data_IF_532661725629
#
_entry.id   IF_532661725629
#
_cell.length_a   1.000
_cell.length_b   1.000
_cell.length_c   1.000
_cell.angle_alpha   90.00
_cell.angle_beta   90.00
_cell.angle_gamma   90.00
#
_symmetry.space_group_name_H-M   'P 1'
#
loop_
_entity.id
_entity.type
_entity.pdbx_description
1 polymer ?
#
# COMPACT_ATOMS: atom_id res chain seq x y z
N UNK A 1 23.68 1.33 -25.78
CA UNK A 1 22.19 0.66 -25.70
C UNK A 1 21.98 0.78 -24.42
N UNK A 2 21.51 2.01 -23.99
CA UNK A 2 20.50 2.51 -22.29
C UNK A 2 19.87 1.39 -22.01
N UNK A 3 19.95 0.41 -21.00
CA UNK A 3 19.27 -0.30 -20.51
C UNK A 3 18.22 0.19 -19.69
N UNK A 4 16.91 0.91 -20.47
CA UNK A 4 16.27 1.76 -19.18
C UNK A 4 16.23 0.50 -17.86
N UNK A 5 16.22 1.43 -17.10
CA UNK A 5 16.05 0.38 -15.73
C UNK A 5 14.45 0.12 -15.54
N UNK A 6 14.47 -0.90 -15.58
CA UNK A 6 12.79 -1.81 -14.78
C UNK A 6 12.64 -0.66 -13.62
N UNK A 7 11.14 -0.05 -14.03
CA UNK A 7 10.75 0.49 -12.36
C UNK A 7 9.72 -0.51 -12.16
N UNK A 8 9.15 -0.82 -10.63
CA UNK A 8 8.59 -1.18 -9.83
C UNK A 8 8.06 -0.74 -9.17
N UNK A 9 6.48 -0.35 -8.51
CA UNK A 9 5.65 0.34 -7.53
C UNK A 9 5.05 -0.97 -6.84
N UNK A 10 4.31 0.08 -5.88
CA UNK A 10 3.57 -0.45 -4.83
C UNK A 10 3.02 0.53 -4.16
N UNK A 11 1.04 -0.13 -3.82
CA UNK A 11 0.64 0.86 -3.34
C UNK A 11 0.29 0.40 -1.68
N UNK A 12 0.24 0.80 -0.14
CA UNK A 12 -0.25 0.58 0.84
C UNK A 12 -1.16 1.69 1.32
N UNK A 13 -2.42 0.95 1.50
CA UNK A 13 -3.65 1.50 2.44
C UNK A 13 -3.91 1.69 3.66
N UNK A 14 -3.00 2.20 4.11
CA UNK A 14 -3.42 2.46 5.94
C UNK A 14 -4.43 3.52 6.26
N UNK A 15 -4.75 2.75 7.37
CA UNK A 15 -5.90 3.44 8.52
C UNK A 15 -5.90 5.02 7.70
N UNK A 16 -4.69 5.73 8.14
CA UNK A 16 -4.75 7.50 7.99
C UNK A 16 -4.14 8.31 6.68
N UNK A 17 -3.98 7.56 5.48
CA UNK A 17 -2.70 7.54 4.29
C UNK A 17 -2.75 6.21 3.59
N UNK A 18 -2.87 6.53 2.32
CA UNK A 18 -2.24 5.87 1.11
C UNK A 18 -0.94 6.12 1.04
N UNK A 19 -0.10 5.17 0.67
CA UNK A 19 1.51 5.25 0.47
C UNK A 19 1.49 4.70 -0.99
N UNK A 20 2.39 5.35 -1.63
CA UNK A 20 2.88 5.09 -3.66
C UNK A 20 4.24 4.47 -2.98
N UNK A 21 5.32 3.46 -3.47
CA UNK A 21 6.41 3.48 -3.23
C UNK A 21 6.68 3.10 -4.68
N UNK A 22 7.63 3.73 -5.52
CA UNK A 22 7.78 3.22 -6.91
C UNK A 22 9.72 3.18 -7.15
N UNK A 23 9.97 1.81 -6.53
CA UNK A 23 11.33 1.91 -7.00
C UNK A 23 12.39 1.63 -8.53
N UNK A 24 13.48 1.71 -8.66
CA UNK A 24 14.34 1.28 -9.75
C UNK A 24 15.00 -0.08 -9.45
N UNK A 25 14.77 -0.82 -10.52
CA UNK A 25 15.93 -2.14 -10.36
C UNK A 25 17.26 -1.74 -10.60
N UNK A 26 18.04 -2.05 -10.20
CA UNK A 26 19.49 -2.27 -10.59
C UNK A 26 19.85 -3.50 -10.74
N UNK A 27 21.17 -3.51 -11.65
CA UNK A 27 21.72 -4.20 -12.04
C UNK A 27 22.22 -5.63 -11.41
N UNK A 28 22.24 -5.59 -9.95
CA UNK A 28 22.86 -6.44 -8.58
C UNK A 28 21.31 -6.98 -7.91
N UNK A 29 20.32 -6.29 -8.65
CA UNK A 29 18.98 -7.02 -8.43
C UNK A 29 18.28 -6.18 -7.10
N UNK A 30 19.38 -5.01 -6.62
CA UNK A 30 19.71 -3.75 -5.85
C UNK A 30 17.62 -2.99 -5.85
N UNK A 31 16.83 -2.59 -4.92
CA UNK A 31 16.28 -1.80 -5.18
C UNK A 31 16.19 -0.17 -4.57
N UNK A 32 16.35 0.70 -5.45
CA UNK A 32 16.38 2.04 -5.17
C UNK A 32 14.97 2.93 -5.45
N UNK A 33 14.80 3.42 -4.24
CA UNK A 33 13.45 4.07 -3.87
C UNK A 33 14.28 5.40 -4.78
N UNK A 34 12.80 5.25 -5.96
CA UNK A 34 12.75 6.56 -7.07
C UNK A 34 11.49 7.85 -6.73
N UNK A 35 10.38 6.65 -6.46
CA UNK A 35 9.36 7.86 -5.83
C UNK A 35 8.46 7.45 -4.66
N UNK A 36 8.63 8.53 -3.85
CA UNK A 36 7.70 8.15 -2.78
C UNK A 36 6.33 9.38 -2.55
N UNK A 37 5.14 8.92 -2.59
CA UNK A 37 4.19 9.72 -2.31
C UNK A 37 2.93 9.41 -1.14
N UNK A 38 2.59 10.38 -0.07
CA UNK A 38 1.84 10.09 0.62
C UNK A 38 0.51 10.60 0.24
N UNK A 39 -0.56 10.21 0.32
CA UNK A 39 -1.67 10.85 0.39
C UNK A 39 -2.83 10.59 2.05
N UNK A 40 -2.87 11.38 2.55
CA UNK A 40 -4.22 11.44 3.40
C UNK A 40 -4.89 11.39 3.08
N UNK A 41 -5.94 10.02 3.82
CA UNK A 41 -6.98 9.67 3.45
C UNK A 41 -7.73 9.00 4.77
N UNK A 42 -8.07 9.27 5.79
CA UNK A 42 -8.63 8.66 6.97
C UNK A 42 -9.62 7.61 7.06
N UNK A 43 -9.23 6.49 6.12
CA UNK A 43 -10.27 5.35 5.81
C UNK A 43 -10.27 4.48 7.39
N UNK A 44 -9.23 4.92 8.68
CA UNK A 44 -9.43 4.81 9.83
C UNK A 44 -11.21 5.48 10.50
N UNK A 45 -11.40 6.63 10.36
CA UNK A 45 -12.48 7.65 10.84
C UNK A 45 -13.85 6.68 10.64
N UNK A 46 -13.70 6.33 9.14
CA UNK A 46 -15.04 5.35 8.94
C UNK A 46 -14.85 4.01 9.98
N UNK A 47 -13.71 3.13 9.34
CA UNK A 47 -13.57 1.91 10.25
C UNK A 47 -13.97 1.76 11.85
N UNK A 48 -13.14 2.16 12.01
CA UNK A 48 -13.54 2.58 13.75
C UNK A 48 -14.66 3.17 14.33
N UNK A 49 -15.25 4.38 13.65
CA UNK A 49 -16.12 4.51 13.69
C UNK A 49 -17.62 3.82 13.32
N UNK A 50 -18.07 3.97 12.19
CA UNK A 50 -19.43 3.36 11.90
C UNK A 50 -19.08 1.78 11.32
N UNK A 51 -17.95 1.28 11.32
CA UNK A 51 -17.24 0.26 10.53
C UNK A 51 -17.48 -0.39 9.23
N UNK A 52 -18.09 0.81 8.68
CA UNK A 52 -18.47 0.64 7.00
C UNK A 52 -17.97 2.28 6.75
N UNK A 53 -17.58 1.80 5.45
CA UNK A 53 -16.91 2.81 4.52
C UNK A 53 -17.89 3.07 3.92
N UNK A 54 -18.01 4.80 3.67
CA UNK A 54 -19.16 5.38 3.19
C UNK A 54 -19.23 6.14 2.17
N UNK A 55 -20.09 6.12 1.07
CA UNK A 55 -20.03 6.69 0.24
C UNK A 55 -19.06 7.47 -0.62
N UNK A 56 -18.88 8.59 0.59
CA UNK A 56 -18.15 10.01 0.11
C UNK A 56 -16.25 9.37 0.34
N UNK A 57 -16.02 8.85 1.41
CA UNK A 57 -15.36 8.16 1.39
C UNK A 57 -14.47 7.33 0.50
N UNK A 58 -15.49 6.76 -0.33
CA UNK A 58 -15.11 5.27 -1.42
C UNK A 58 -14.87 6.28 -2.39
N UNK A 59 -15.36 7.51 -3.05
CA UNK A 59 -15.24 8.47 -3.90
C UNK A 59 -13.55 9.01 -4.02
N UNK A 60 -13.21 9.29 -2.88
CA UNK A 60 -12.36 9.73 -2.66
C UNK A 60 -10.94 8.81 -2.73
N UNK A 61 -11.46 7.41 -2.35
CA UNK A 61 -10.32 6.66 -2.09
C UNK A 61 -10.36 5.86 -3.69
N UNK A 62 -11.14 5.62 -4.18
CA UNK A 62 -10.99 5.46 -5.74
C UNK A 62 -10.80 6.59 -6.46
N UNK A 63 -10.62 7.93 -6.30
CA UNK A 63 -9.95 8.96 -6.85
C UNK A 63 -8.55 9.31 -6.82
N UNK A 64 -8.14 9.10 -5.46
CA UNK A 64 -6.59 8.68 -5.24
C UNK A 64 -6.26 7.24 -5.55
N UNK A 65 -6.68 5.94 -5.82
CA UNK A 65 -5.99 4.99 -6.34
C UNK A 65 -6.41 5.30 -8.17
N UNK A 66 -6.90 5.80 -8.56
CA UNK A 66 -7.12 6.15 -10.29
C UNK A 66 -5.82 7.34 -10.23
N UNK A 67 -5.31 7.70 -9.44
CA UNK A 67 -4.51 9.05 -9.28
C UNK A 67 -2.69 8.02 -9.47
N UNK A 68 -2.66 7.12 -8.35
CA UNK A 68 -1.77 6.55 -8.42
C UNK A 68 -1.52 5.49 -9.51
N UNK A 69 -2.57 4.76 -9.89
CA UNK A 69 -2.23 3.89 -11.36
C UNK A 69 -2.06 4.76 -12.70
N UNK A 70 -2.53 6.10 -12.69
CA UNK A 70 -2.14 7.11 -14.08
C UNK A 70 -0.72 7.35 -13.78
N UNK A 71 -0.26 7.09 -12.33
CA UNK A 71 1.10 7.60 -12.22
C UNK A 71 2.06 6.73 -12.51
N UNK A 72 1.85 5.45 -12.04
CA UNK A 72 2.72 4.19 -12.22
C UNK A 72 2.79 4.08 -13.73
N UNK A 73 1.70 4.38 -14.93
CA UNK A 73 1.86 4.14 -15.97
C UNK A 73 2.15 5.32 -16.54
N UNK A 74 2.23 6.55 -16.12
CA UNK A 74 3.20 7.88 -17.29
C UNK A 74 4.48 7.39 -16.44
N UNK A 75 4.96 7.17 -15.56
CA UNK A 75 6.26 6.38 -14.83
C UNK A 75 6.71 5.28 -15.91
N UNK A 76 6.55 4.26 -16.61
CA UNK A 76 6.76 2.78 -16.86
C UNK A 76 6.80 2.09 -15.22
N UNK A 77 6.15 2.29 -14.39
CA UNK A 77 6.37 1.55 -13.35
C UNK A 77 5.23 0.63 -13.20
N UNK A 78 5.94 -1.21 -13.15
CA UNK A 78 4.85 -2.07 -13.63
C UNK A 78 4.20 -1.84 -11.86
N UNK A 79 3.15 -1.97 -11.50
CA UNK A 79 2.25 -2.13 -10.39
C UNK A 79 2.54 -3.73 -9.65
N UNK A 80 3.12 -3.84 -9.02
CA UNK A 80 3.09 -4.94 -8.49
C UNK A 80 2.18 -5.43 -7.60
N UNK A 81 1.65 -5.17 -6.78
CA UNK A 81 0.80 -4.77 -5.66
C UNK A 81 0.27 -3.93 -4.89
N UNK A 82 -1.22 -3.75 -4.52
CA UNK A 82 -1.44 -3.26 -3.51
C UNK A 82 -2.04 -4.01 -2.56
N UNK A 83 -1.79 -3.49 -0.90
CA UNK A 83 -1.87 -3.79 0.01
C UNK A 83 -2.59 -2.91 0.82
N UNK A 84 -3.50 -3.76 1.54
CA UNK A 84 -4.09 -2.80 2.73
C UNK A 84 -4.16 -3.87 3.56
N UNK A 85 -4.57 -3.13 4.79
CA UNK A 85 -4.47 -2.94 6.38
C UNK A 85 -5.56 -3.11 7.39
N UNK A 86 -5.10 -2.46 8.51
CA UNK A 86 -5.90 -2.48 9.99
C UNK A 86 -7.77 -1.90 9.54
N UNK A 87 -7.73 -0.50 8.64
CA UNK A 87 -9.07 -0.15 8.50
C UNK A 87 -9.89 -0.81 7.52
N UNK A 88 -9.25 -1.72 6.08
CA UNK A 88 -9.48 -2.29 5.05
C UNK A 88 -10.29 -3.80 6.08
N UNK A 89 -9.67 -4.25 7.10
CA UNK A 89 -10.28 -5.23 7.07
C UNK A 89 -11.26 -5.43 7.86
N UNK A 90 -11.19 -3.93 8.98
CA UNK A 90 -12.56 -4.08 9.67
C UNK A 90 -13.72 -3.65 9.53
N UNK A 91 -13.36 -3.19 7.52
CA UNK A 91 -14.99 -2.52 7.19
C UNK A 91 -15.73 -3.75 6.77
N UNK A 92 -17.29 -3.65 6.82
CA UNK A 92 -18.20 -4.72 6.67
C UNK A 92 -18.26 -4.79 5.66
N UNK A 93 -18.52 -3.72 4.61
CA UNK A 93 -18.61 -3.83 3.34
C UNK A 93 -17.13 -4.00 2.32
N UNK A 94 -16.35 -3.84 3.10
CA UNK A 94 -15.17 -4.46 2.72
C UNK A 94 -15.12 -5.20 1.19
N UNK A 95 -15.64 -6.53 1.05
CA UNK A 95 -15.36 -6.90 -0.15
C UNK A 95 -16.68 -6.29 -0.92
N UNK A 96 -17.08 -5.85 -1.38
CA UNK A 96 -18.12 -4.67 -2.07
C UNK A 96 -17.32 -3.48 -2.45
N UNK A 97 -16.72 -3.06 -1.93
CA UNK A 97 -15.26 -2.07 -2.23
C UNK A 97 -14.41 -2.97 -2.93
N UNK A 98 -14.15 -3.71 -2.72
CA UNK A 98 -12.80 -4.11 -3.75
C UNK A 98 -13.26 -5.01 -4.71
N UNK A 99 -14.44 -5.30 -5.01
CA UNK A 99 -15.32 -5.91 -6.04
C UNK A 99 -15.48 -4.27 -7.35
N UNK A 100 -16.24 -2.91 -6.23
CA UNK A 100 -16.19 -2.28 -7.01
C UNK A 100 -14.98 -1.35 -7.71
N UNK A 101 -13.44 -1.78 -7.16
CA UNK A 101 -12.09 -1.18 -7.33
C UNK A 101 -11.77 -1.94 -8.68
N UNK A 102 -12.14 -3.54 -8.17
CA UNK A 102 -11.54 -3.94 -9.57
C UNK A 102 -12.58 -3.92 -10.97
N UNK A 103 -14.07 -3.61 -10.89
CA UNK A 103 -14.42 -3.20 -11.86
C UNK A 103 -14.48 -1.61 -12.50
N UNK A 104 -14.12 -0.71 -11.97
CA UNK A 104 -13.79 0.65 -12.00
C UNK A 104 -11.97 0.38 -12.51
N UNK A 105 -11.56 0.31 -12.13
CA UNK A 105 -10.00 0.89 -12.43
C UNK A 105 -9.41 -0.38 -12.50
N UNK A 106 -9.82 -2.12 -12.93
CA UNK A 106 -9.12 -3.23 -12.89
C UNK A 106 -7.95 -3.33 -12.34
N UNK A 107 -8.11 -2.80 -10.68
CA UNK A 107 -7.05 -3.27 -10.00
C UNK A 107 -7.63 -4.20 -8.43
N UNK A 108 -6.80 -5.05 -8.28
CA UNK A 108 -6.68 -5.86 -7.11
C UNK A 108 -6.01 -5.32 -6.10
N UNK A 109 -6.80 -5.57 -4.59
CA UNK A 109 -6.44 -4.97 -3.47
C UNK A 109 -6.25 -6.49 -2.79
N UNK A 110 -5.29 -6.82 -1.99
CA UNK A 110 -4.96 -7.50 -1.40
C UNK A 110 -5.08 -7.20 0.65
N UNK A 111 -6.17 -8.06 0.97
CA UNK A 111 -6.09 -7.34 2.49
C UNK A 111 -5.24 -8.52 3.25
N UNK A 112 -4.24 -7.67 4.37
CA UNK A 112 -3.25 -8.58 4.67
C UNK A 112 -3.54 -8.59 5.91
N UNK A 113 -3.77 -9.89 6.45
CA UNK A 113 -3.77 -10.13 7.78
C UNK A 113 -2.77 -9.67 9.13
N UNK A 114 -2.93 -9.40 10.43
CA UNK A 114 -2.25 -8.90 11.24
C UNK A 114 -1.05 -10.30 11.31
N UNK A 115 -1.08 -11.35 10.73
CA UNK A 115 0.02 -11.69 10.77
C UNK A 115 0.70 -12.03 9.58
N UNK A 116 0.22 -11.73 8.63
CA UNK A 116 1.37 -11.53 7.14
C UNK A 116 1.87 -9.94 7.41
N UNK A 117 0.87 -9.24 8.44
CA UNK A 117 1.63 -7.68 7.85
C UNK A 117 2.61 -7.96 9.02
N UNK A 118 3.04 -8.65 10.22
CA UNK A 118 3.61 -8.42 11.27
C UNK A 118 5.19 -9.61 10.68
N UNK A 119 4.92 -10.41 9.71
CA UNK A 119 5.65 -11.18 9.42
C UNK A 119 6.62 -10.31 8.24
N UNK A 120 6.13 -9.67 7.78
CA UNK A 120 6.90 -8.46 6.66
C UNK A 120 7.74 -7.95 7.58
N UNK A 121 7.59 -7.56 8.94
CA UNK A 121 8.93 -6.88 9.84
C UNK A 121 10.33 -7.60 9.39
N UNK A 122 9.82 -9.08 9.49
CA UNK A 122 11.34 -10.17 9.13
C UNK A 122 12.31 -9.37 8.11
N UNK A 123 11.56 -8.90 6.97
CA UNK A 123 12.30 -8.59 6.17
C UNK A 123 13.27 -7.12 6.02
N UNK A 124 12.83 -6.56 7.50
CA UNK A 124 13.39 -5.50 7.75
C UNK A 124 15.25 -5.93 8.07
N UNK A 125 16.10 -5.17 7.75
CA UNK A 125 17.18 -5.09 8.03
C UNK A 125 18.05 -5.26 9.26
N UNK A 126 17.76 -5.94 10.11
CA UNK A 126 18.09 -6.01 11.95
C UNK A 126 19.34 -5.83 12.25
N UNK A 127 20.25 -6.62 11.12
CA UNK A 127 21.45 -6.41 11.30
C UNK A 127 22.83 -5.18 11.88
N UNK A 128 22.18 -4.17 11.71
CA UNK A 128 22.51 -2.66 12.06
C UNK A 128 21.95 -2.12 13.88
N UNK A 129 21.15 -3.31 14.44
CA UNK A 129 20.62 -2.47 15.65
C UNK A 129 20.95 -3.63 16.44
N UNK A 130 21.50 -5.33 16.33
CA UNK A 130 21.17 -6.29 17.28
C UNK A 130 22.67 -6.56 17.99
N UNK A 131 23.18 -5.68 18.57
CA UNK A 131 24.18 -6.72 19.53
C UNK A 131 23.33 -7.54 21.11
N UNK A 132 22.61 -7.34 20.96
CA UNK A 132 21.44 -8.38 22.12
C UNK A 132 19.80 -8.36 21.52
N UNK A 133 19.22 -9.10 22.51
CA UNK A 133 18.01 -8.94 22.53
C UNK A 133 17.47 -7.84 22.14
N UNK A 134 16.43 -7.68 21.24
CA UNK A 134 15.84 -6.82 20.86
C UNK A 134 14.43 -6.79 20.43
N UNK A 135 12.96 -6.14 21.01
CA UNK A 135 11.86 -5.94 21.09
C UNK A 135 11.36 -5.00 19.69
N UNK A 136 11.00 -5.20 18.37
CA UNK A 136 10.42 -4.27 17.13
C UNK A 136 9.19 -3.96 17.41
N UNK A 137 8.90 -3.20 17.86
CA UNK A 137 7.20 -2.62 18.50
C UNK A 137 6.92 -1.51 16.82
N UNK A 138 5.94 -1.84 16.11
CA UNK A 138 5.19 -1.41 14.95
C UNK A 138 3.62 -0.48 15.86
N UNK A 139 3.61 0.70 15.48
CA UNK A 139 2.17 1.28 16.16
C UNK A 139 1.89 1.66 14.64
N UNK A 140 0.69 1.03 14.19
CA UNK A 140 -0.03 1.94 13.48
C UNK A 140 -0.93 2.45 14.05
N UNK A 141 -1.57 3.56 13.16
CA UNK A 141 -2.57 4.15 13.44
C UNK A 141 -3.63 4.36 12.65
#
# INVERSE_FOLDING_TARGET
MNKQSKKVSCIDIGSNAIKYRQYRLLPNSHLELDTFKRVSLRLGSDAFGSGKMTDETYLDFLTVLKKLKKHAKKKNAALLGIFATSAMRTFSNREQVIKKVKKELNLEIEILSGNEEASLLKFFNYKEFIDSESLLVDVGG
#
